data_IF_832889509202
#
_entry.id   IF_832889509202
#
_cell.length_a   1.000
_cell.length_b   1.000
_cell.length_c   1.000
_cell.angle_alpha   90.00
_cell.angle_beta   90.00
_cell.angle_gamma   90.00
#
_symmetry.space_group_name_H-M   'P 1'
#
loop_
_entity.id
_entity.type
_entity.pdbx_description
1 polymer ?
#
# COMPACT_ATOMS: atom_id res chain seq x y z
N UNK A 1 -32.59 15.81 -26.28
CA UNK A 1 -31.31 14.98 -25.75
C UNK A 1 -29.70 15.45 -26.14
N UNK A 2 -29.12 16.18 -25.28
CA UNK A 2 -27.98 16.54 -25.75
C UNK A 2 -26.94 14.99 -25.10
N UNK A 3 -26.09 14.60 -26.38
CA UNK A 3 -25.44 13.46 -25.97
C UNK A 3 -24.21 14.04 -24.89
N UNK A 4 -24.54 13.89 -23.57
CA UNK A 4 -23.19 14.04 -22.55
C UNK A 4 -21.98 13.68 -22.90
N UNK A 5 -20.98 14.69 -23.03
CA UNK A 5 -20.03 14.58 -23.28
C UNK A 5 -18.71 14.02 -22.38
N UNK A 6 -18.39 12.38 -22.70
CA UNK A 6 -17.52 12.23 -21.51
C UNK A 6 -16.20 12.41 -21.63
N UNK A 7 -15.27 13.11 -21.02
CA UNK A 7 -14.27 13.51 -20.75
C UNK A 7 -13.51 12.50 -20.19
N UNK A 8 -13.58 11.96 -19.72
CA UNK A 8 -12.85 10.28 -19.44
C UNK A 8 -11.72 9.69 -20.00
N UNK A 9 -10.37 9.63 -19.12
CA UNK A 9 -9.18 9.77 -20.00
C UNK A 9 -9.18 8.06 -19.37
N UNK A 10 -9.48 7.32 -20.87
CA UNK A 10 -9.57 5.80 -20.75
C UNK A 10 -7.66 5.68 -21.10
N UNK A 11 -7.45 6.44 -21.71
CA UNK A 11 -5.96 6.41 -22.14
C UNK A 11 -4.76 6.43 -21.04
N UNK A 12 -5.17 7.06 -19.88
CA UNK A 12 -4.42 7.54 -18.45
C UNK A 12 -4.54 6.36 -17.93
N UNK A 13 -5.88 5.60 -17.68
CA UNK A 13 -6.42 4.36 -16.94
C UNK A 13 -5.28 3.50 -17.21
N UNK A 14 -5.26 3.39 -19.10
CA UNK A 14 -4.58 1.85 -19.02
C UNK A 14 -3.07 1.96 -19.12
N UNK A 15 -2.07 3.30 -19.37
CA UNK A 15 -0.94 3.62 -18.71
C UNK A 15 -1.24 3.37 -17.66
N UNK A 16 -1.53 3.53 -16.51
CA UNK A 16 -1.86 3.45 -15.05
C UNK A 16 -1.86 1.54 -14.88
N UNK A 17 -2.01 1.42 -15.36
CA UNK A 17 -2.51 -0.03 -15.39
C UNK A 17 -1.16 -1.15 -15.64
N UNK A 18 -0.79 -0.22 -17.33
CA UNK A 18 0.79 -1.08 -17.85
C UNK A 18 1.81 -0.74 -17.37
N UNK A 19 1.79 0.58 -16.26
CA UNK A 19 2.68 0.78 -15.21
C UNK A 19 3.01 -0.24 -13.91
N UNK A 20 1.37 -0.67 -13.72
CA UNK A 20 1.24 -1.21 -12.35
C UNK A 20 1.43 -2.74 -12.66
N UNK A 21 1.37 -3.28 -13.88
CA UNK A 21 1.53 -4.88 -14.00
C UNK A 21 3.46 -4.96 -13.93
N UNK A 22 3.96 -4.44 -13.59
CA UNK A 22 5.94 -4.24 -13.29
C UNK A 22 5.03 -5.37 -11.89
N UNK A 23 6.30 -6.46 -11.40
CA UNK A 23 6.54 -6.91 -10.37
C UNK A 23 6.89 -5.64 -8.92
N UNK A 24 7.89 -5.07 -9.69
CA UNK A 24 8.70 -3.71 -8.92
C UNK A 24 8.80 -2.37 -9.26
N UNK A 25 8.45 -1.27 -8.28
CA UNK A 25 8.21 0.31 -8.59
C UNK A 25 9.31 0.53 -8.18
N UNK A 26 9.68 1.83 -8.16
CA UNK A 26 10.50 3.10 -7.13
C UNK A 26 8.90 3.02 -6.40
N UNK A 27 9.52 3.75 -4.81
CA UNK A 27 8.64 4.57 -4.45
C UNK A 27 7.64 5.28 -4.61
N UNK A 28 8.53 6.76 -5.09
CA UNK A 28 7.76 7.86 -5.83
C UNK A 28 7.18 7.71 -7.34
N UNK A 29 7.79 6.36 -7.89
CA UNK A 29 6.94 6.27 -9.38
C UNK A 29 5.27 5.57 -8.18
N UNK A 30 5.53 4.62 -7.43
CA UNK A 30 4.23 4.46 -6.79
C UNK A 30 3.48 5.65 -6.38
N UNK A 31 3.78 6.45 -5.76
CA UNK A 31 3.38 7.76 -5.38
C UNK A 31 2.26 8.52 -6.64
N UNK A 32 3.19 8.80 -7.46
CA UNK A 32 3.51 9.62 -9.27
C UNK A 32 1.62 8.66 -9.05
N UNK A 33 1.76 7.54 -9.46
CA UNK A 33 0.79 6.55 -10.01
C UNK A 33 -0.38 6.50 -9.13
N UNK A 34 -0.52 6.82 -8.19
CA UNK A 34 -1.32 7.01 -6.99
C UNK A 34 -2.41 8.27 -7.08
N UNK A 35 -1.46 9.31 -6.99
CA UNK A 35 -1.98 10.25 -7.21
C UNK A 35 -2.59 10.92 -8.98
N UNK A 36 -2.05 10.20 -9.90
CA UNK A 36 -2.66 10.61 -11.48
C UNK A 36 -3.58 9.52 -11.59
N UNK A 37 -3.83 8.66 -11.17
CA UNK A 37 -5.06 7.42 -10.68
C UNK A 37 -6.46 7.67 -9.78
N UNK A 38 -5.93 9.07 -8.55
CA UNK A 38 -7.29 9.26 -8.14
C UNK A 38 -7.30 10.14 -9.00
N UNK A 39 -6.87 11.11 -9.69
CA UNK A 39 -7.21 12.28 -10.51
C UNK A 39 -8.14 11.87 -11.92
N UNK A 40 -7.92 10.54 -12.51
CA UNK A 40 -8.90 9.92 -13.10
C UNK A 40 -9.99 9.31 -12.45
N UNK A 41 -9.66 8.17 -11.40
CA UNK A 41 -10.84 7.91 -10.40
C UNK A 41 -12.12 9.32 -10.44
N UNK A 42 -11.49 10.60 -9.76
CA UNK A 42 -12.65 11.46 -9.27
C UNK A 42 -13.32 11.53 -11.14
N UNK A 43 -12.73 11.80 -11.66
CA UNK A 43 -13.17 12.67 -13.15
C UNK A 43 -13.89 10.78 -13.78
N UNK A 44 -13.84 10.09 -13.18
CA UNK A 44 -14.82 8.90 -13.76
C UNK A 44 -16.02 8.75 -12.50
N UNK A 45 -15.68 8.63 -11.50
CA UNK A 45 -17.24 8.70 -10.41
C UNK A 45 -18.26 10.10 -10.67
N UNK A 46 -17.16 11.08 -11.28
CA UNK A 46 -18.52 12.07 -11.36
C UNK A 46 -19.16 12.11 -12.87
N UNK A 47 -18.56 10.92 -13.50
CA UNK A 47 -19.45 10.60 -15.27
C UNK A 47 -20.42 9.42 -14.73
N UNK A 48 -21.43 9.96 -15.01
CA UNK A 48 -22.69 8.71 -15.16
C UNK A 48 -22.87 7.72 -16.49
N UNK A 49 -21.83 8.25 -17.21
CA UNK A 49 -21.69 7.17 -18.78
C UNK A 49 -20.39 6.14 -18.31
N UNK A 50 -19.66 6.72 -17.43
CA UNK A 50 -18.50 6.04 -17.33
C UNK A 50 -18.67 4.72 -15.31
N UNK A 51 -19.37 5.52 -14.37
CA UNK A 51 -18.91 5.21 -13.71
C UNK A 51 -19.68 3.79 -13.24
N UNK A 52 -20.83 3.48 -13.79
CA UNK A 52 -21.51 2.41 -13.89
C UNK A 52 -21.25 1.28 -14.77
N UNK A 53 -20.17 1.37 -15.74
CA UNK A 53 -19.95 0.48 -16.53
C UNK A 53 -19.16 -0.72 -16.21
N UNK A 54 -19.74 -2.00 -16.55
CA UNK A 54 -18.37 -3.06 -15.67
C UNK A 54 -17.49 -3.17 -16.23
N UNK A 55 -16.78 -2.56 -17.17
CA UNK A 55 -15.54 -2.64 -17.86
C UNK A 55 -14.54 -1.42 -16.97
N UNK A 56 -15.83 -0.59 -16.69
CA UNK A 56 -14.81 0.62 -15.68
C UNK A 56 -14.56 0.49 -14.42
N UNK A 57 -15.69 -0.47 -13.80
CA UNK A 57 -15.43 -1.19 -12.88
C UNK A 57 -14.58 -1.90 -12.30
N UNK A 58 -14.39 -2.87 -13.43
CA UNK A 58 -12.95 -3.60 -13.39
C UNK A 58 -11.68 -3.49 -13.36
N UNK A 59 -11.68 -2.09 -14.48
CA UNK A 59 -10.38 -1.44 -14.33
C UNK A 59 -9.79 -1.12 -13.55
N UNK A 60 -10.52 -0.21 -12.68
CA UNK A 60 -10.89 0.92 -11.23
C UNK A 60 -10.45 -0.37 -10.31
N UNK A 61 -11.07 -1.72 -10.10
CA UNK A 61 -11.10 -2.15 -9.33
C UNK A 61 -9.42 -3.34 -9.55
N UNK A 62 -9.00 -3.49 -10.64
CA UNK A 62 -7.60 -4.17 -10.92
C UNK A 62 -6.21 -3.10 -10.39
N UNK A 63 -6.88 -1.63 -10.80
CA UNK A 63 -5.98 -0.77 -10.90
C UNK A 63 -5.63 -0.79 -9.09
N UNK A 64 -6.89 -0.67 -8.31
CA UNK A 64 -6.70 0.06 -6.91
C UNK A 64 -6.26 -1.08 -6.00
N UNK A 65 -6.72 -2.86 -6.29
CA UNK A 65 -5.93 -3.72 -5.90
C UNK A 65 -4.24 -3.67 -6.37
N UNK A 66 -3.65 -3.20 -7.01
CA UNK A 66 -2.57 -3.69 -7.62
C UNK A 66 -1.73 -2.46 -6.85
N UNK A 67 -2.49 -1.20 -6.43
CA UNK A 67 -1.96 0.40 -6.06
C UNK A 67 -2.12 -0.19 -4.44
N UNK A 68 -2.74 -1.01 -3.85
CA UNK A 68 -3.06 -1.55 -2.35
C UNK A 68 -1.81 -2.40 -2.14
N UNK A 69 -1.34 -3.18 -3.20
CA UNK A 69 -0.02 -4.17 -3.24
C UNK A 69 1.49 -3.40 -3.08
N UNK A 70 0.91 -2.58 -3.43
CA UNK A 70 2.47 -1.85 -3.74
C UNK A 70 2.44 -0.93 -2.73
N UNK A 71 1.62 -0.16 -2.05
CA UNK A 71 1.54 0.42 -0.64
C UNK A 71 1.69 -0.62 0.58
N UNK A 72 1.77 -1.76 0.16
CA UNK A 72 2.09 -3.14 1.70
C UNK A 72 3.35 -3.18 1.12
N UNK A 73 3.86 -3.17 -0.03
CA UNK A 73 5.29 -3.79 -0.17
C UNK A 73 5.90 -2.83 0.12
N UNK A 74 5.97 -1.16 0.17
CA UNK A 74 6.61 0.28 0.36
C UNK A 74 6.65 -0.09 1.79
N UNK A 75 4.99 -0.64 2.56
CA UNK A 75 5.40 -0.20 4.20
C UNK A 75 6.38 -1.43 4.72
N UNK A 76 6.16 -2.90 3.74
CA UNK A 76 7.22 -3.84 4.71
C UNK A 76 8.37 -3.67 3.89
N UNK A 77 9.04 -2.55 3.10
CA UNK A 77 10.15 -2.42 2.69
C UNK A 77 10.72 -1.22 3.80
N UNK A 78 9.99 -0.38 4.09
CA UNK A 78 9.92 0.43 5.39
C UNK A 78 10.50 -0.25 6.48
N UNK A 79 9.80 -1.36 7.05
CA UNK A 79 10.18 -1.86 8.62
C UNK A 79 10.73 -2.73 8.12
N UNK A 80 11.33 -3.24 7.32
CA UNK A 80 12.63 -4.43 6.98
C UNK A 80 13.96 -3.80 7.06
N UNK A 81 14.04 -2.79 6.59
CA UNK A 81 15.25 -1.72 6.25
C UNK A 81 16.35 -1.64 8.20
N UNK A 82 15.51 -1.65 9.12
CA UNK A 82 15.78 -2.23 10.66
C UNK A 82 16.16 -3.14 10.97
N UNK A 83 16.31 -4.36 10.22
CA UNK A 83 16.58 -5.83 10.40
C UNK A 83 18.12 -5.88 10.61
N UNK A 84 18.70 -5.34 10.26
CA UNK A 84 20.19 -4.92 10.04
C UNK A 84 21.01 -4.29 10.95
N UNK A 85 20.40 -3.27 11.92
CA UNK A 85 21.34 -2.88 12.87
C UNK A 85 20.84 -3.25 14.21
N UNK A 86 21.10 -4.68 14.98
CA UNK A 86 21.19 -4.53 16.53
C UNK A 86 21.62 -3.01 17.10
N UNK A 87 20.97 -2.49 17.61
CA UNK A 87 21.42 -1.51 18.41
C UNK A 87 22.61 -1.91 18.90
N UNK A 88 23.72 -1.76 18.91
CA UNK A 88 25.06 -1.73 19.36
C UNK A 88 25.06 -0.81 20.71
N UNK A 89 24.46 -0.89 21.82
CA UNK A 89 24.94 -0.22 23.11
C UNK A 89 26.39 -0.63 23.22
N UNK A 90 27.50 0.19 23.27
CA UNK A 90 28.16 1.07 23.29
C UNK A 90 28.60 0.82 24.98
N UNK A 91 28.46 -0.10 25.62
CA UNK A 91 28.70 0.05 27.02
C UNK A 91 30.11 0.11 26.99
N UNK A 92 30.85 0.74 27.18
CA UNK A 92 32.30 1.07 27.75
C UNK A 92 32.07 0.27 29.43
N UNK A 93 32.19 -0.58 30.05
CA UNK A 93 33.15 -0.93 30.84
C UNK A 93 33.17 -2.05 31.62
N UNK A 94 34.63 -2.43 32.27
CA UNK A 94 34.64 -3.30 33.22
C UNK A 94 33.98 -4.73 33.24
N UNK A 95 34.48 -5.84 32.68
CA UNK A 95 34.70 -6.65 34.29
C UNK A 95 34.33 -8.16 33.81
N UNK A 96 35.36 -9.23 33.24
CA UNK A 96 35.80 -10.44 33.98
C UNK A 96 34.39 -11.57 33.84
N UNK A 97 35.25 -12.51 32.80
CA UNK A 97 35.28 -14.24 32.82
C UNK A 97 34.31 -15.13 32.63
N UNK A 98 35.03 -15.89 31.52
CA UNK A 98 34.76 -17.22 30.95
C UNK A 98 33.79 -17.58 30.34
N UNK A 99 34.70 -18.15 29.01
CA UNK A 99 33.74 -19.27 28.10
C UNK A 99 34.23 -20.66 29.02
N UNK A 100 34.04 -21.53 28.15
CA UNK A 100 33.18 -22.36 27.04
C UNK A 100 31.97 -23.55 26.78
N UNK A 101 32.38 -24.60 25.52
CA UNK A 101 30.69 -24.44 25.00
C UNK A 101 30.29 -26.12 24.76
N UNK A 102 29.11 -25.70 23.91
CA UNK A 102 28.48 -27.30 23.34
C UNK A 102 27.66 -28.04 23.74
N UNK A 103 26.58 -28.44 23.39
CA UNK A 103 26.02 -29.62 23.00
C UNK A 103 23.97 -28.97 23.12
N UNK A 104 23.95 -29.03 21.91
CA UNK A 104 22.67 -29.85 20.78
C UNK A 104 21.58 -30.47 21.38
N UNK A 105 20.65 -29.75 20.42
CA UNK A 105 19.56 -30.72 19.59
C UNK A 105 17.93 -30.69 20.59
N UNK A 106 17.17 -30.30 19.56
CA UNK A 106 15.55 -29.96 19.99
C UNK A 106 14.91 -29.35 19.58
N UNK A 107 14.64 -29.49 18.04
CA UNK A 107 13.89 -28.58 17.34
C UNK A 107 12.18 -27.56 18.11
N UNK A 108 12.67 -26.39 17.48
CA UNK A 108 11.01 -25.99 17.33
C UNK A 108 10.66 -25.76 16.08
N UNK A 109 9.18 -26.60 16.00
CA UNK A 109 8.40 -25.88 14.63
C UNK A 109 7.75 -24.99 14.89
N UNK A 110 8.05 -23.82 14.23
CA UNK A 110 6.78 -22.84 14.00
C UNK A 110 5.88 -23.29 12.77
N UNK A 111 4.43 -23.75 12.89
CA UNK A 111 3.31 -23.63 12.20
C UNK A 111 3.34 -21.85 11.72
N UNK A 112 3.73 -21.38 10.98
CA UNK A 112 3.40 -20.42 10.01
C UNK A 112 2.38 -20.57 9.20
N UNK A 113 1.38 -20.02 9.61
CA UNK A 113 -0.57 -19.71 8.96
C UNK A 113 0.10 -19.05 7.59
N UNK A 114 0.11 -19.78 6.63
CA UNK A 114 0.04 -19.61 5.53
C UNK A 114 -0.98 -18.59 4.69
N UNK A 115 -0.38 -17.38 5.23
CA UNK A 115 -0.79 -16.62 4.62
C UNK A 115 -0.70 -16.28 2.63
N UNK A 116 -1.92 -16.66 1.82
CA UNK A 116 -1.65 -17.15 0.42
C UNK A 116 -1.06 -16.01 0.25
N UNK A 117 -0.52 -15.85 -1.39
CA UNK A 117 0.79 -15.43 -1.69
C UNK A 117 0.07 -14.05 -2.48
N UNK A 118 0.59 -13.01 -1.80
CA UNK A 118 0.10 -11.65 -1.78
C UNK A 118 0.94 -11.55 -3.18
N UNK A 119 0.32 -10.98 -4.48
CA UNK A 119 0.85 -10.96 -5.92
C UNK A 119 2.17 -10.31 -5.10
N UNK A 120 3.61 -10.80 -6.04
CA UNK A 120 4.94 -10.15 -6.06
C UNK A 120 5.35 -9.04 -6.36
N UNK A 121 4.62 -8.36 -5.44
CA UNK A 121 4.89 -6.48 -5.29
C UNK A 121 6.59 -5.61 -4.35
N UNK A 122 7.22 -5.21 -5.00
CA UNK A 122 8.38 -4.92 -4.57
C UNK A 122 8.77 -3.61 -4.84
N UNK A 123 8.80 -2.80 -3.77
CA UNK A 123 9.13 -1.27 -3.70
C UNK A 123 10.46 -1.02 -3.48
N UNK A 124 10.94 -0.54 -4.29
CA UNK A 124 12.39 0.32 -3.69
C UNK A 124 12.51 1.79 -3.40
N UNK A 125 12.67 2.18 -2.32
CA UNK A 125 13.14 3.65 -1.60
C UNK A 125 14.21 4.00 -2.55
N UNK A 126 13.95 5.61 -2.90
CA UNK A 126 14.80 6.06 -3.65
C UNK A 126 15.58 7.04 -2.49
N UNK A 127 16.41 7.59 -2.76
CA UNK A 127 16.93 8.99 -1.76
C UNK A 127 15.99 9.93 -1.62
N UNK A 128 15.58 9.89 -0.30
CA UNK A 128 14.81 10.86 0.23
C UNK A 128 15.01 11.84 0.72
N UNK A 129 14.61 13.20 0.20
CA UNK A 129 14.82 14.49 1.06
C UNK A 129 14.00 15.38 2.05
N UNK A 130 14.19 16.33 2.43
CA UNK A 130 12.95 17.05 3.21
C UNK A 130 13.91 18.74 2.75
N UNK A 131 13.53 19.28 1.83
CA UNK A 131 14.19 20.68 1.03
C UNK A 131 15.42 20.06 0.35
N UNK A 132 16.81 20.28 1.06
CA UNK A 132 17.92 20.33 1.08
C UNK A 132 18.76 19.27 1.66
N UNK A 133 17.90 18.74 2.40
CA UNK A 133 18.66 17.69 3.63
C UNK A 133 18.24 16.53 3.49
N UNK A 134 19.40 15.81 2.88
CA UNK A 134 19.28 14.15 2.96
C UNK A 134 18.57 13.96 4.21
N UNK A 135 17.51 12.80 3.88
CA UNK A 135 16.81 11.85 5.45
C UNK A 135 17.65 10.24 4.55
N UNK A 136 18.21 9.59 5.90
CA UNK A 136 18.60 8.64 5.85
C UNK A 136 17.94 7.58 7.03
N UNK A 137 18.15 6.69 7.26
CA UNK A 137 17.18 5.41 8.15
C UNK A 137 16.12 5.77 8.89
N UNK A 138 16.14 5.95 10.26
CA UNK A 138 14.73 6.85 10.51
C UNK A 138 13.75 7.79 10.24
N UNK A 139 14.24 8.44 10.02
CA UNK A 139 13.83 10.07 9.51
C UNK A 139 13.27 9.96 8.20
N UNK A 140 13.63 9.04 7.02
CA UNK A 140 13.14 8.49 5.63
C UNK A 140 12.33 7.25 6.19
N UNK A 141 11.78 6.84 7.01
CA UNK A 141 11.46 5.79 7.58
C UNK A 141 10.21 6.33 7.72
N UNK A 142 10.09 7.50 8.69
CA UNK A 142 8.93 8.17 9.84
C UNK A 142 8.57 8.97 8.44
N UNK A 143 8.83 9.87 7.21
CA UNK A 143 8.69 10.44 6.20
C UNK A 143 7.56 9.33 5.00
N UNK A 144 8.46 8.26 5.15
CA UNK A 144 7.65 7.04 3.89
C UNK A 144 6.34 7.10 4.75
N UNK A 145 6.33 6.38 5.85
CA UNK A 145 4.84 5.93 6.47
C UNK A 145 3.99 7.11 6.91
N UNK A 146 4.23 8.19 7.19
CA UNK A 146 3.57 9.48 6.79
C UNK A 146 2.96 9.90 5.59
N UNK A 147 3.63 9.64 4.71
CA UNK A 147 3.18 9.65 2.90
C UNK A 147 2.57 8.98 2.64
N UNK A 148 2.97 7.35 3.38
CA UNK A 148 1.79 6.05 2.92
C UNK A 148 0.91 6.49 3.98
N UNK A 149 0.44 7.04 4.96
CA UNK A 149 -1.11 7.30 5.96
C UNK A 149 -1.83 7.77 4.86
N UNK A 150 -1.36 8.98 4.62
CA UNK A 150 -1.92 10.39 3.50
C UNK A 150 -2.32 9.50 2.41
N UNK A 151 -1.54 8.82 1.71
CA UNK A 151 -1.76 8.50 0.22
C UNK A 151 -2.80 7.07 0.68
N UNK A 152 -2.85 6.31 1.63
CA UNK A 152 -3.46 5.16 1.64
C UNK A 152 -4.93 5.90 2.15
N UNK A 153 -4.96 6.93 2.84
CA UNK A 153 -6.53 7.50 3.31
C UNK A 153 -7.13 8.04 2.21
N UNK A 154 -6.49 8.95 1.07
CA UNK A 154 -7.02 9.66 0.14
C UNK A 154 -7.55 8.40 -0.97
N UNK A 155 -6.88 7.01 -1.55
CA UNK A 155 -7.11 6.03 -1.94
C UNK A 155 -8.53 5.34 -1.02
N UNK A 156 -8.90 5.61 0.27
CA UNK A 156 -9.53 4.70 0.79
C UNK A 156 -11.31 5.65 0.82
N UNK A 157 -10.86 6.96 0.98
CA UNK A 157 -12.10 7.95 0.68
C UNK A 157 -12.60 8.12 -1.04
N UNK A 158 -11.58 7.70 -2.04
CA UNK A 158 -12.12 7.61 -3.26
C UNK A 158 -12.93 6.01 -3.65
N UNK A 159 -12.40 5.20 -3.05
CA UNK A 159 -12.66 3.96 -3.02
C UNK A 159 -14.90 3.88 -1.99
N UNK A 160 -14.66 4.69 -0.79
CA UNK A 160 -15.71 4.80 -0.57
C UNK A 160 -16.75 5.60 -1.06
N UNK A 161 -16.66 6.76 -1.54
CA UNK A 161 -17.45 7.54 -2.91
C UNK A 161 -17.82 6.75 -3.88
N UNK A 162 -17.06 6.08 -4.66
CA UNK A 162 -16.93 5.15 -5.73
C UNK A 162 -18.25 4.76 -5.26
N UNK A 163 -17.92 3.22 -4.03
CA UNK A 163 -19.02 2.39 -3.81
C UNK A 163 -20.53 2.77 -3.66
N UNK A 164 -20.51 4.15 -2.99
CA UNK A 164 -21.58 5.13 -2.64
C UNK A 164 -22.59 4.93 -3.67
N UNK A 165 -22.07 5.66 -4.96
CA UNK A 165 -22.00 5.76 -6.67
C UNK A 165 -22.69 4.48 -6.76
N UNK A 166 -22.09 3.79 -6.85
CA UNK A 166 -22.12 2.49 -7.36
C UNK A 166 -23.40 1.56 -6.67
N UNK A 167 -23.75 1.84 -5.29
CA UNK A 167 -24.87 1.66 -4.61
C UNK A 167 -26.03 2.35 -4.80
N UNK A 168 -25.84 3.40 -4.89
CA UNK A 168 -27.24 4.36 -5.18
C UNK A 168 -27.38 4.04 -6.76
N UNK A 169 -26.60 3.84 -7.81
CA UNK A 169 -27.08 3.13 -9.08
C UNK A 169 -27.40 1.71 -9.17
N UNK A 170 -27.35 0.86 -8.36
CA UNK A 170 -27.68 -0.70 -8.06
C UNK A 170 -29.17 -0.88 -7.73
N UNK A 171 -29.66 -0.28 -6.74
CA UNK A 171 -30.71 -0.33 -6.49
C UNK A 171 -31.66 0.71 -7.52
N UNK A 172 -31.08 1.06 -8.80
CA UNK A 172 -31.81 1.43 -9.76
C UNK A 172 -31.90 0.06 -10.94
N UNK A 173 -30.68 -0.96 -10.87
CA UNK A 173 -31.06 -1.68 -12.17
C UNK A 173 -30.14 -3.29 -11.43
N UNK A 174 -30.46 -3.77 -10.60
CA UNK A 174 -30.28 -4.73 -9.39
C UNK A 174 -28.78 -5.62 -9.21
N UNK A 175 -27.61 -5.17 -9.80
CA UNK A 175 -26.71 -5.45 -10.32
C UNK A 175 -26.15 -5.07 -8.58
N UNK A 176 -25.32 -6.50 -8.09
CA UNK A 176 -24.31 -6.17 -6.90
C UNK A 176 -23.35 -5.61 -7.15
N UNK A 177 -22.58 -5.14 -5.81
CA UNK A 177 -21.61 -3.87 -5.49
C UNK A 177 -19.88 -5.16 -5.94
N UNK A 178 -18.55 -4.46 -6.09
CA UNK A 178 -17.94 -5.41 -6.05
C UNK A 178 -16.77 -6.39 -5.15
N UNK A 179 -16.80 -6.85 -5.04
CA UNK A 179 -16.21 -7.90 -4.09
C UNK A 179 -14.34 -7.17 -3.91
N UNK A 180 -13.98 -6.96 -5.16
CA UNK A 180 -12.90 -6.47 -5.21
C UNK A 180 -12.32 -5.01 -3.99
N UNK A 181 -13.29 -3.92 -4.56
CA UNK A 181 -13.57 -3.04 -3.65
C UNK A 181 -13.40 -3.06 -2.44
N UNK A 182 -14.95 -4.29 -1.47
CA UNK A 182 -14.48 -4.33 -0.38
C UNK A 182 -13.01 -5.22 0.01
N UNK A 183 -12.80 -5.88 -0.30
CA UNK A 183 -11.17 -6.09 -0.11
C UNK A 183 -10.70 -5.24 -0.20
N UNK A 184 -10.16 -4.49 -0.75
CA UNK A 184 -9.07 -3.13 -0.94
C UNK A 184 -9.63 -2.21 0.44
N UNK A 185 -10.76 -2.24 0.86
CA UNK A 185 -10.59 -1.09 1.84
C UNK A 185 -10.43 -1.78 3.53
N UNK A 186 -11.05 -3.50 3.21
CA UNK A 186 -9.89 -3.85 4.39
C UNK A 186 -8.68 -3.93 4.63
N UNK A 187 -7.89 -4.03 3.28
CA UNK A 187 -6.61 -4.20 2.75
C UNK A 187 -6.15 -2.52 3.64
N UNK A 188 -6.79 -1.89 2.73
CA UNK A 188 -6.50 -0.28 3.73
C UNK A 188 -6.33 0.35 5.05
N UNK A 189 -7.22 -0.56 5.68
CA UNK A 189 -7.84 -0.14 6.89
C UNK A 189 -6.97 -0.87 7.60
N UNK A 190 -6.93 -2.31 7.77
CA UNK A 190 -4.92 -2.80 8.11
C UNK A 190 -4.28 -2.51 7.82
N UNK A 191 -4.13 -1.27 6.44
CA UNK A 191 -2.18 -0.95 6.28
C UNK A 191 -2.21 0.42 7.71
N UNK A 192 -3.78 1.33 7.18
CA UNK A 192 -3.43 2.72 8.17
C UNK A 192 -3.85 2.06 9.27
N UNK A 193 -4.20 0.93 10.02
CA UNK A 193 -3.83 0.90 11.17
C UNK A 193 -2.48 0.27 11.48
N UNK A 194 -1.86 -0.18 11.25
CA UNK A 194 -0.24 -0.73 11.26
C UNK A 194 0.58 0.61 10.93
N UNK A 195 -0.24 1.67 10.42
CA UNK A 195 1.16 2.39 9.78
C UNK A 195 0.59 3.83 11.11
N UNK A 196 -0.74 3.90 11.92
CA UNK A 196 -0.56 4.75 12.56
C UNK A 196 -0.68 4.00 13.80
N UNK A 197 -0.39 2.79 14.37
CA UNK A 197 -0.78 2.56 15.40
C UNK A 197 0.48 1.71 16.05
N UNK A 198 1.66 2.13 15.62
CA UNK A 198 3.24 1.06 15.98
C UNK A 198 2.80 -0.08 14.95
N UNK A 199 4.25 -0.16 14.22
CA UNK A 199 4.71 -1.49 13.31
C UNK A 199 5.85 -1.84 13.35
N UNK A 200 5.50 -2.69 14.92
CA UNK A 200 6.47 -3.40 15.23
C UNK A 200 6.22 -4.24 16.83
N UNK A 201 6.13 -5.66 17.31
CA UNK A 201 5.68 -5.58 18.51
C UNK A 201 7.17 -5.73 19.14
N UNK A 202 7.42 -4.55 20.45
CA UNK A 202 8.42 -4.39 21.42
C UNK A 202 8.25 -5.98 21.63
N UNK A 203 9.80 -6.62 21.42
CA UNK A 203 9.79 -7.96 22.32
C UNK A 203 9.65 -7.26 23.51
N UNK A 204 9.36 -7.77 24.58
CA UNK A 204 9.33 -7.69 25.84
C UNK A 204 10.23 -8.54 26.30
N UNK A 205 11.72 -7.65 27.12
CA UNK A 205 12.87 -8.68 27.35
C UNK A 205 12.63 -9.88 27.94
#
# INVERSE_FOLDING_TARGET
MQRSVCNCSFNGLQKISSSLGQDTLSFDTILQIGSDFIGYFQTIIDCERCVTTKRMTNILSQITSRLVCFYEAAYLNAATTNAIHPRARSTSDAGLLLSPPLSQHGQPSPLSPAAQPAPNCQSMFGEMKLGRLTLEGHEARILAEVILVDTCLELNEKIQEWRLVMDEMAEATGEQCDAASSNCLDRLAKLIGLLQFDGLPVQSC
#
